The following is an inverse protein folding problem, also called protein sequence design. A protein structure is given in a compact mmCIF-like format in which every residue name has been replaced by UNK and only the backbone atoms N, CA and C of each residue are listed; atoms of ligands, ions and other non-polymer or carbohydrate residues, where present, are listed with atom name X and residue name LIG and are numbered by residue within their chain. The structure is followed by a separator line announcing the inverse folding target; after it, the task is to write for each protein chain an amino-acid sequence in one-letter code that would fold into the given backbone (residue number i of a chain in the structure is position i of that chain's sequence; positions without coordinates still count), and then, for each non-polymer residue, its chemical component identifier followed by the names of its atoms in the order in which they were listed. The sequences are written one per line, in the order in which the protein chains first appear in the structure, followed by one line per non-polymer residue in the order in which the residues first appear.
data_IF_971305193764
#
_entry.id   IF_971305193764
#
_cell.length_a   1.000
_cell.length_b   1.000
_cell.length_c   1.000
_cell.angle_alpha   90.00
_cell.angle_beta   90.00
_cell.angle_gamma   90.00
#
_symmetry.space_group_name_H-M   'P 1'
#
loop_
_entity.id
_entity.type
_entity.pdbx_description
1 polymer ?
#
# COMPACT_ATOMS: atom_id res chain seq x y z
N UNK A 1 -40.80 -1.08 -43.86
CA UNK A 1 -40.18 -0.04 -43.58
C UNK A 1 -39.05 -0.53 -44.02
N UNK A 2 -37.99 -0.20 -44.27
CA UNK A 2 -36.62 -0.37 -44.49
C UNK A 2 -35.69 0.04 -43.13
N UNK A 3 -35.58 -0.78 -42.10
CA UNK A 3 -34.73 -1.12 -41.03
C UNK A 3 -33.45 -0.47 -41.21
N UNK A 4 -33.33 1.21 -41.06
CA UNK A 4 -32.19 1.84 -41.06
C UNK A 4 -31.51 1.12 -39.75
N UNK A 5 -30.36 0.66 -40.10
CA UNK A 5 -29.22 0.42 -38.81
C UNK A 5 -28.99 1.77 -38.11
N UNK A 6 -29.83 1.82 -36.44
CA UNK A 6 -30.08 2.99 -36.27
C UNK A 6 -28.48 3.27 -35.28
N UNK A 7 -27.97 2.32 -35.45
CA UNK A 7 -26.44 2.32 -34.73
C UNK A 7 -25.57 3.11 -36.01
N UNK A 8 -25.79 2.70 -36.90
CA UNK A 8 -24.32 3.14 -37.75
C UNK A 8 -25.19 4.72 -38.46
N UNK A 9 -26.59 5.07 -37.72
CA UNK A 9 -26.58 6.42 -37.74
C UNK A 9 -26.06 7.07 -37.23
N UNK A 10 -26.60 7.15 -36.21
CA UNK A 10 -25.80 7.39 -34.23
C UNK A 10 -24.28 7.20 -34.74
N UNK A 11 -23.80 6.49 -34.53
CA UNK A 11 -22.46 6.34 -35.28
C UNK A 11 -21.74 7.32 -36.27
N UNK A 12 -22.37 7.77 -37.08
CA UNK A 12 -22.12 8.60 -38.57
C UNK A 12 -22.26 10.02 -37.83
N UNK A 13 -23.38 10.57 -37.24
CA UNK A 13 -23.87 12.04 -36.12
C UNK A 13 -22.71 11.75 -35.53
N UNK A 14 -22.55 11.12 -34.38
CA UNK A 14 -21.35 10.76 -33.62
C UNK A 14 -19.70 11.32 -34.29
N UNK A 15 -19.57 11.15 -35.31
CA UNK A 15 -18.58 11.08 -36.06
C UNK A 15 -18.30 12.47 -36.87
N UNK A 16 -19.39 12.83 -36.97
CA UNK A 16 -19.36 14.23 -37.77
C UNK A 16 -19.40 15.26 -36.45
N UNK A 17 -19.92 15.13 -35.31
CA UNK A 17 -19.44 15.78 -34.51
C UNK A 17 -17.85 16.14 -34.20
N UNK A 18 -17.46 15.34 -34.03
CA UNK A 18 -16.31 14.98 -33.58
C UNK A 18 -14.73 15.39 -34.61
N UNK A 19 -15.89 15.91 -35.66
CA UNK A 19 -14.55 16.48 -36.85
C UNK A 19 -13.64 17.63 -36.29
N UNK A 20 -12.90 17.68 -36.60
CA UNK A 20 -11.31 19.09 -36.12
C UNK A 20 -12.32 20.18 -35.83
N UNK A 21 -12.84 20.69 -37.06
CA UNK A 21 -13.85 22.00 -37.08
C UNK A 21 -14.51 22.13 -36.40
N UNK A 22 -15.37 21.10 -36.00
CA UNK A 22 -16.12 21.54 -35.07
C UNK A 22 -16.01 21.51 -33.78
N UNK A 23 -14.50 21.83 -33.08
CA UNK A 23 -14.03 21.59 -32.11
C UNK A 23 -12.97 22.49 -31.45
N UNK A 24 -12.56 23.74 -32.72
CA UNK A 24 -12.26 24.95 -32.79
C UNK A 24 -12.09 26.38 -31.57
N UNK A 25 -10.98 26.19 -31.03
CA UNK A 25 -11.52 27.12 -29.83
C UNK A 25 -11.48 26.70 -28.43
N UNK A 26 -12.10 25.12 -28.14
CA UNK A 26 -12.05 24.51 -26.86
C UNK A 26 -10.55 24.23 -26.20
N UNK A 27 -10.66 24.87 -24.88
CA UNK A 27 -9.24 25.15 -24.11
C UNK A 27 -8.76 23.87 -23.78
N UNK A 28 -7.78 23.02 -23.98
CA UNK A 28 -7.03 22.10 -23.93
C UNK A 28 -6.88 21.66 -22.43
N UNK A 29 -7.70 22.21 -21.60
CA UNK A 29 -7.48 22.18 -20.32
C UNK A 29 -8.24 22.21 -19.10
N UNK A 30 -8.55 21.20 -18.93
CA UNK A 30 -8.91 20.15 -17.98
C UNK A 30 -8.67 18.54 -17.76
N UNK A 31 -7.10 18.82 -17.95
CA UNK A 31 -6.56 17.49 -17.39
C UNK A 31 -6.58 17.33 -15.95
N UNK A 32 -7.75 16.55 -15.75
CA UNK A 32 -8.00 16.06 -13.80
C UNK A 32 -6.97 14.39 -13.80
N UNK A 33 -6.11 15.13 -12.92
CA UNK A 33 -5.20 14.05 -12.63
C UNK A 33 -5.66 13.30 -11.03
N UNK A 34 -5.68 11.96 -10.79
CA UNK A 34 -6.22 10.96 -9.98
C UNK A 34 -4.93 10.15 -9.13
N UNK A 35 -4.05 10.03 -8.39
CA UNK A 35 -3.17 9.19 -8.17
C UNK A 35 -3.94 7.81 -7.09
N UNK A 36 -3.62 6.66 -7.61
CA UNK A 36 -4.17 5.64 -7.02
C UNK A 36 -3.02 4.36 -6.98
N UNK A 37 -2.94 3.91 -5.25
CA UNK A 37 -1.92 3.16 -4.74
C UNK A 37 -2.60 1.87 -4.90
N UNK A 38 -1.97 1.08 -5.17
CA UNK A 38 -2.61 -0.52 -4.75
C UNK A 38 -1.29 -1.32 -4.53
N UNK A 39 -1.32 -2.15 -3.84
CA UNK A 39 -0.69 -3.54 -4.00
C UNK A 39 -1.14 -4.60 -4.35
N UNK A 40 -2.48 -4.29 -5.13
CA UNK A 40 -3.50 -5.41 -5.52
C UNK A 40 -3.64 -5.06 -7.17
N UNK A 41 -3.76 -6.07 -8.14
CA UNK A 41 -3.93 -5.91 -9.45
C UNK A 41 -5.42 -5.69 -9.77
N UNK A 42 -6.31 -6.57 -8.64
CA UNK A 42 -7.76 -6.51 -8.83
C UNK A 42 -8.01 -5.07 -8.28
N UNK A 43 -7.47 -4.25 -7.31
CA UNK A 43 -7.97 -2.72 -7.02
C UNK A 43 -7.89 -2.16 -8.02
N UNK A 44 -6.71 -2.52 -8.70
CA UNK A 44 -6.10 -1.16 -9.94
C UNK A 44 -7.23 -1.55 -10.99
N UNK A 45 -8.07 -2.84 -11.03
CA UNK A 45 -8.77 -3.36 -12.16
C UNK A 45 -10.17 -2.41 -11.71
N UNK A 46 -10.71 -2.33 -10.73
CA UNK A 46 -11.65 -1.75 -9.99
C UNK A 46 -11.54 0.02 -10.26
N UNK A 47 -10.27 0.22 -10.32
CA UNK A 47 -9.96 1.78 -10.23
C UNK A 47 -10.25 2.65 -11.42
N UNK A 48 -9.87 1.45 -12.52
CA UNK A 48 -9.85 1.86 -13.96
C UNK A 48 -11.37 1.34 -14.37
N UNK A 49 -12.24 0.33 -13.75
CA UNK A 49 -13.27 0.89 -14.19
C UNK A 49 -13.63 -0.13 -15.38
N UNK A 50 -14.66 0.51 -16.29
CA UNK A 50 -15.16 0.08 -17.15
C UNK A 50 -14.27 0.51 -18.62
N UNK A 51 -13.70 1.51 -18.19
CA UNK A 51 -12.62 2.33 -19.03
C UNK A 51 -11.22 1.22 -19.57
N UNK A 52 -11.59 -0.27 -18.91
CA UNK A 52 -10.84 -1.47 -19.31
C UNK A 52 -11.10 -2.01 -20.38
N UNK A 53 -12.56 -2.05 -20.80
CA UNK A 53 -13.63 -2.39 -21.87
C UNK A 53 -13.02 -1.63 -23.37
N UNK A 54 -13.19 -0.50 -22.94
CA UNK A 54 -12.95 0.13 -24.62
C UNK A 54 -11.40 0.60 -24.65
N UNK A 55 -10.76 0.13 -23.76
CA UNK A 55 -9.20 0.15 -24.22
C UNK A 55 -9.05 -1.34 -25.05
N UNK A 56 -10.36 -2.22 -25.51
CA UNK A 56 -9.83 -3.24 -26.26
C UNK A 56 -8.75 -4.65 -25.63
N UNK A 57 -8.11 -4.28 -24.86
CA UNK A 57 -7.28 -5.44 -23.79
C UNK A 57 -7.54 -5.73 -23.17
N UNK A 58 -6.98 -7.13 -22.66
CA UNK A 58 -7.47 -8.07 -21.22
C UNK A 58 -6.85 -6.75 -20.38
N UNK A 59 -7.51 -6.33 -19.35
CA UNK A 59 -6.56 -5.50 -18.30
C UNK A 59 -5.88 -5.80 -17.21
N UNK A 60 -5.71 -8.00 -17.93
CA UNK A 60 -4.60 -8.47 -16.95
C UNK A 60 -3.57 -8.29 -17.80
N UNK A 61 -3.19 -8.09 -18.86
CA UNK A 61 -1.98 -7.71 -19.39
C UNK A 61 -1.27 -6.41 -19.29
N UNK A 62 -2.37 -5.08 -19.04
CA UNK A 62 -1.37 -3.84 -19.06
C UNK A 62 -1.86 -3.27 -17.62
N UNK A 63 -2.27 -4.14 -16.25
CA UNK A 63 -2.37 -3.37 -15.53
C UNK A 63 -1.75 -4.76 -14.40
N UNK A 64 -1.43 -6.01 -14.85
CA UNK A 64 -0.70 -6.65 -13.58
C UNK A 64 0.77 -6.03 -13.53
N UNK A 65 1.39 -6.58 -12.48
CA UNK A 65 2.53 -6.41 -12.51
C UNK A 65 3.63 -7.21 -13.45
N UNK A 66 4.76 -6.45 -14.02
CA UNK A 66 5.62 -6.57 -14.65
C UNK A 66 6.67 -7.93 -14.11
N UNK A 67 6.86 -8.02 -12.98
CA UNK A 67 7.61 -8.51 -12.45
C UNK A 67 7.41 -8.91 -10.85
N UNK A 68 7.47 -9.46 -10.27
CA UNK A 68 7.53 -10.23 -9.14
C UNK A 68 8.25 -9.47 -8.59
N UNK A 69 9.37 -9.02 -8.54
CA UNK A 69 9.76 -7.94 -7.39
C UNK A 69 9.13 -6.63 -7.09
N UNK A 70 8.20 -6.56 -8.06
CA UNK A 70 7.64 -4.78 -7.56
C UNK A 70 6.65 -5.54 -6.53
N UNK A 71 6.41 -4.69 -5.31
CA UNK A 71 5.45 -4.82 -4.31
C UNK A 71 3.85 -4.06 -4.47
N UNK A 72 4.38 -2.50 -5.06
CA UNK A 72 3.65 -1.46 -5.10
C UNK A 72 3.14 -1.23 -6.56
N UNK A 73 2.03 -0.64 -6.58
CA UNK A 73 1.77 -0.30 -8.36
C UNK A 73 0.73 1.37 -7.76
N UNK A 74 1.24 2.28 -8.40
CA UNK A 74 0.80 3.57 -8.88
C UNK A 74 0.32 3.91 -9.88
N UNK A 75 -1.17 4.23 -10.09
CA UNK A 75 -1.99 4.71 -11.11
C UNK A 75 -2.10 5.85 -10.95
N UNK A 76 -1.62 6.87 -12.18
CA UNK A 76 -1.86 8.11 -12.66
C UNK A 76 -2.64 8.25 -13.57
N UNK A 77 -4.09 8.81 -13.47
CA UNK A 77 -4.82 8.94 -14.64
C UNK A 77 -4.74 10.78 -15.04
N UNK A 78 -4.63 10.91 -16.58
CA UNK A 78 -5.06 12.01 -17.09
C UNK A 78 -6.16 11.97 -18.24
N UNK A 79 -7.07 12.26 -18.02
CA UNK A 79 -7.99 12.81 -18.51
C UNK A 79 -8.37 14.12 -19.45
N UNK A 80 -8.81 14.00 -20.60
CA UNK A 80 -9.00 15.17 -21.57
C UNK A 80 -10.35 14.98 -22.41
N UNK A 81 -10.90 15.67 -21.45
CA UNK A 81 -12.75 15.70 -22.41
C UNK A 81 -13.09 16.65 -22.96
N UNK A 82 -13.18 15.94 -24.33
CA UNK A 82 -13.47 16.81 -25.74
C UNK A 82 -14.91 17.30 -25.90
N UNK A 83 -16.08 16.27 -25.84
CA UNK A 83 -16.81 16.60 -25.86
C UNK A 83 -17.91 15.46 -25.13
N UNK A 84 -19.64 15.65 -24.96
CA UNK A 84 -19.99 14.33 -24.31
C UNK A 84 -21.46 15.08 -25.02
N UNK A 85 -22.07 13.37 -25.46
CA UNK A 85 -23.02 13.53 -26.52
C UNK A 85 -24.54 12.87 -25.05
N UNK A 86 -25.29 13.74 -24.50
CA UNK A 86 -26.28 13.78 -24.03
C UNK A 86 -27.82 13.32 -24.41
N UNK A 87 -28.16 12.26 -24.25
CA UNK A 87 -29.79 11.87 -24.93
C UNK A 87 -31.07 13.10 -24.00
N UNK A 88 -31.30 13.34 -24.38
CA UNK A 88 -32.81 13.65 -23.94
C UNK A 88 -33.40 12.86 -23.04
N UNK A 89 -34.19 13.45 -22.16
CA UNK A 89 -35.07 12.89 -21.10
C UNK A 89 -36.09 11.52 -21.62
N UNK A 90 -36.03 10.63 -21.34
CA UNK A 90 -37.25 9.87 -21.67
C UNK A 90 -38.62 10.35 -20.49
N UNK A 91 -39.78 10.34 -21.47
CA UNK A 91 -40.80 10.67 -20.15
C UNK A 91 -41.95 9.87 -20.56
N UNK A 92 -42.21 9.02 -22.09
CA UNK A 92 -42.48 7.82 -22.08
C UNK A 92 -41.84 7.00 -22.85
N UNK A 93 -42.08 5.41 -23.00
CA UNK A 93 -42.08 4.56 -23.64
C UNK A 93 -42.10 4.91 -25.10
N UNK A 94 -43.23 5.74 -25.69
CA UNK A 94 -43.16 6.47 -26.74
C UNK A 94 -42.08 7.20 -27.34
N UNK A 95 -41.60 7.69 -26.61
CA UNK A 95 -40.71 8.40 -27.05
C UNK A 95 -39.33 7.52 -27.69
N UNK A 96 -39.48 6.33 -27.48
CA UNK A 96 -38.50 5.69 -27.85
C UNK A 96 -38.68 4.04 -28.60
N UNK A 97 -39.85 3.76 -28.36
CA UNK A 97 -40.62 2.91 -28.98
C UNK A 97 -41.92 3.12 -30.16
N UNK A 98 -41.61 2.03 -31.37
CA UNK A 98 -42.83 2.42 -32.49
C UNK A 98 -43.98 1.67 -31.97
N UNK A 99 -43.75 0.52 -31.55
CA UNK A 99 -45.07 0.15 -30.85
C UNK A 99 -45.24 -0.25 -29.11
N UNK A 100 -46.96 -0.16 -29.36
CA UNK A 100 -47.56 0.13 -27.67
C UNK A 100 -47.06 -0.28 -26.69
N UNK A 101 -45.91 -0.07 -26.18
CA UNK A 101 -45.01 -1.12 -24.82
C UNK A 101 -45.52 0.56 -23.52
N UNK A 102 -45.40 -1.02 -22.56
CA UNK A 102 -45.84 -0.34 -21.15
C UNK A 102 -44.29 -0.47 -20.99
N UNK A 103 -44.46 1.11 -19.99
CA UNK A 103 -43.10 1.24 -18.71
C UNK A 103 -42.28 0.31 -17.86
N UNK A 104 -41.06 0.09 -18.32
CA UNK A 104 -41.04 -1.07 -17.59
C UNK A 104 -39.83 0.11 -16.60
N UNK A 105 -39.86 -0.35 -15.51
CA UNK A 105 -39.13 0.44 -14.17
C UNK A 105 -37.63 0.15 -14.57
N UNK A 106 -37.27 -1.25 -14.61
CA UNK A 106 -36.38 -1.80 -14.96
C UNK A 106 -35.52 -1.60 -16.09
N UNK A 107 -36.26 -0.96 -16.98
CA UNK A 107 -34.98 -0.63 -18.40
C UNK A 107 -34.46 0.19 -18.02
N UNK A 108 -32.95 0.39 -18.49
CA UNK A 108 -32.04 1.29 -18.78
C UNK A 108 -31.59 1.75 -20.10
N UNK A 109 -31.18 3.20 -19.78
CA UNK A 109 -30.64 3.81 -21.10
C UNK A 109 -29.56 4.30 -21.18
N UNK A 110 -27.98 4.33 -21.84
CA UNK A 110 -26.84 5.37 -22.09
C UNK A 110 -27.74 7.00 -22.23
N UNK A 111 -27.41 7.75 -20.55
CA UNK A 111 -27.96 8.73 -20.72
C UNK A 111 -27.00 9.89 -20.96
N UNK A 112 -25.73 9.54 -21.10
CA UNK A 112 -24.36 10.77 -21.36
C UNK A 112 -23.75 9.65 -22.10
N UNK A 113 -22.70 10.21 -22.82
CA UNK A 113 -21.50 9.37 -23.65
C UNK A 113 -20.58 10.41 -23.48
N UNK A 114 -19.24 10.80 -22.67
CA UNK A 114 -17.93 11.29 -22.93
C UNK A 114 -16.80 10.93 -23.52
N UNK A 115 -16.50 11.82 -24.53
CA UNK A 115 -15.69 11.60 -25.62
C UNK A 115 -14.46 12.64 -25.23
N UNK A 116 -13.37 11.73 -25.08
CA UNK A 116 -11.81 12.52 -25.46
C UNK A 116 -11.00 11.48 -25.31
N UNK A 117 -9.67 11.37 -24.86
CA UNK A 117 -8.38 10.88 -24.51
C UNK A 117 -8.32 10.66 -23.50
N UNK A 118 -7.90 9.91 -23.07
CA UNK A 118 -7.30 9.14 -21.81
C UNK A 118 -5.44 8.78 -21.80
N UNK A 119 -4.93 9.12 -20.53
CA UNK A 119 -3.60 8.56 -20.66
C UNK A 119 -3.26 8.01 -19.17
N UNK A 120 -2.71 6.84 -18.77
CA UNK A 120 -2.53 6.49 -17.53
C UNK A 120 -1.17 6.02 -17.41
N UNK A 121 -0.36 6.95 -16.47
CA UNK A 121 1.34 6.42 -15.98
C UNK A 121 1.14 5.55 -15.22
N UNK A 122 1.23 4.12 -15.08
CA UNK A 122 1.64 3.09 -14.32
C UNK A 122 3.43 3.37 -13.62
N UNK A 123 3.42 3.27 -12.35
CA UNK A 123 4.62 2.86 -11.79
C UNK A 123 4.26 2.17 -11.01
N UNK A 124 5.42 1.14 -10.99
CA UNK A 124 5.56 -0.21 -10.19
C UNK A 124 6.73 0.20 -9.45
N UNK A 125 6.78 -0.29 -7.97
CA UNK A 125 8.10 -0.07 -7.31
C UNK A 125 8.61 -1.51 -6.20
N UNK A 126 9.74 -1.97 -5.59
CA UNK A 126 9.79 -2.42 -4.86
C UNK A 126 9.55 -1.84 -3.48
N UNK A 127 9.76 -0.77 -3.24
CA UNK A 127 9.29 -0.17 -2.35
C UNK A 127 7.71 0.94 -2.26
N UNK A 128 7.68 1.29 -1.40
CA UNK A 128 6.50 2.14 -0.78
C UNK A 128 6.68 3.29 -0.76
N UNK A 129 6.39 4.40 -2.19
CA UNK A 129 7.28 5.74 -2.83
C UNK A 129 6.51 6.53 -1.42
N UNK A 130 4.93 6.50 -1.31
CA UNK A 130 4.93 7.11 0.06
C UNK A 130 5.96 7.92 0.91
N UNK A 131 6.61 6.68 1.41
CA UNK A 131 7.95 7.31 1.82
C UNK A 131 8.93 7.89 1.67
N UNK A 132 8.78 8.15 0.82
CA UNK A 132 9.69 8.74 -0.29
C UNK A 132 9.11 10.20 -0.35
N UNK A 133 8.39 10.39 -0.88
CA UNK A 133 7.57 11.91 -0.96
C UNK A 133 6.08 11.86 -0.24
N UNK A 134 5.56 12.87 -0.22
CA UNK A 134 3.96 12.99 -0.04
C UNK A 134 3.66 14.05 -1.11
N UNK A 135 4.29 14.09 -2.14
CA UNK A 135 4.01 14.58 -3.60
C UNK A 135 3.72 13.40 -4.54
N UNK A 136 3.94 11.91 -4.57
CA UNK A 136 3.61 11.20 -4.34
C UNK A 136 1.77 10.96 -4.73
N UNK A 137 1.45 11.44 -3.95
CA UNK A 137 -0.12 11.64 -3.41
C UNK A 137 -0.86 12.34 -3.78
N UNK A 138 -0.16 13.17 -4.25
CA UNK A 138 -0.85 14.69 -4.60
C UNK A 138 -1.31 14.83 -5.99
N UNK A 139 -1.90 16.36 -6.47
CA UNK A 139 -2.15 17.01 -7.67
C UNK A 139 -0.71 16.90 -8.64
N UNK A 140 -0.56 16.04 -9.36
CA UNK A 140 0.46 15.60 -10.12
C UNK A 140 1.90 17.38 -10.76
N UNK A 141 2.70 17.64 -9.80
CA UNK A 141 3.67 17.99 -10.56
C UNK A 141 4.91 16.88 -10.81
N UNK A 142 4.85 16.51 -12.09
CA UNK A 142 5.87 15.65 -12.62
C UNK A 142 7.29 16.23 -12.75
N UNK A 143 7.80 17.40 -12.75
CA UNK A 143 8.72 17.62 -12.24
C UNK A 143 9.00 17.50 -11.29
N UNK A 144 8.30 17.51 -9.97
CA UNK A 144 8.49 17.12 -8.68
C UNK A 144 9.21 15.73 -8.69
N UNK A 145 8.18 15.09 -9.09
CA UNK A 145 8.13 13.47 -9.67
C UNK A 145 9.77 13.01 -10.06
N UNK A 146 10.25 13.75 -11.09
CA UNK A 146 11.14 13.63 -11.60
C UNK A 146 12.16 14.16 -10.62
N UNK A 147 12.08 14.78 -10.08
CA UNK A 147 13.44 15.48 -8.67
C UNK A 147 13.29 13.93 -8.04
N UNK A 148 12.57 13.58 -7.65
CA UNK A 148 12.63 12.31 -6.73
C UNK A 148 13.00 11.73 -7.17
N UNK A 149 12.95 11.30 -8.57
CA UNK A 149 14.14 9.96 -9.24
C UNK A 149 15.34 9.90 -9.26
N UNK A 150 15.61 11.78 -9.49
CA UNK A 150 16.88 11.76 -9.69
C UNK A 150 17.79 11.85 -8.19
N UNK A 151 16.98 11.74 -7.04
CA UNK A 151 17.43 11.78 -5.47
C UNK A 151 17.98 11.05 -5.33
N UNK A 152 19.18 10.41 -5.33
CA UNK A 152 19.97 9.08 -4.64
C UNK A 152 20.07 9.23 -3.01
N UNK A 153 18.87 9.07 -2.59
CA UNK A 153 18.83 8.72 -0.57
C UNK A 153 19.35 7.71 -0.31
N UNK A 154 20.16 6.38 -0.92
CA UNK A 154 20.32 5.18 -0.34
C UNK A 154 21.90 4.42 -1.03
N UNK A 155 21.85 5.02 -2.09
CA UNK A 155 23.04 4.68 -3.00
C UNK A 155 22.55 3.89 -4.23
N UNK A 156 21.57 3.74 -4.81
CA UNK A 156 20.68 3.14 -5.77
C UNK A 156 20.09 3.96 -5.52
N UNK A 157 19.21 4.23 -7.30
CA UNK A 157 18.31 5.21 -7.57
C UNK A 157 17.13 4.64 -7.79
N UNK A 158 16.08 5.61 -7.43
CA UNK A 158 14.76 5.01 -7.18
C UNK A 158 14.65 4.53 -8.97
N UNK A 159 15.00 5.01 -9.88
CA UNK A 159 14.69 4.31 -11.73
C UNK A 159 15.01 3.00 -11.71
N UNK A 160 15.94 2.35 -10.56
CA UNK A 160 16.33 1.04 -10.74
C UNK A 160 15.55 0.09 -9.74
N UNK A 161 14.61 0.41 -9.03
CA UNK A 161 13.91 -0.09 -7.96
C UNK A 161 12.31 0.30 -8.51
N UNK A 162 12.11 0.83 -9.33
CA UNK A 162 11.00 1.10 -9.98
C UNK A 162 11.14 0.70 -12.15
N UNK A 163 9.95 0.86 -12.62
CA UNK A 163 9.31 0.67 -14.23
C UNK A 163 7.75 1.39 -13.53
N UNK A 164 8.02 1.99 -14.80
CA UNK A 164 7.13 3.38 -15.37
C UNK A 164 6.63 2.61 -16.88
N UNK A 165 5.09 2.66 -17.09
CA UNK A 165 4.57 2.21 -18.60
C UNK A 165 3.38 3.73 -18.34
N UNK A 166 3.08 3.57 -19.85
CA UNK A 166 2.16 4.40 -19.84
C UNK A 166 1.10 3.52 -21.25
N UNK A 167 -0.27 4.49 -21.22
CA UNK A 167 -1.00 2.95 -21.36
C UNK A 167 -2.08 4.24 -22.09
N UNK A 168 -2.42 4.61 -23.13
CA UNK A 168 -3.17 5.50 -23.85
C UNK A 168 -4.29 5.02 -24.11
N UNK A 169 -5.26 5.54 -23.95
CA UNK A 169 -7.28 5.33 -24.61
C UNK A 169 -7.19 6.38 -25.64
N UNK A 170 -7.42 6.51 -27.04
CA UNK A 170 -7.38 7.47 -27.60
C UNK A 170 -5.96 8.47 -27.32
N UNK A 171 -6.25 9.50 -28.60
CA UNK A 171 -4.69 10.40 -28.88
C UNK A 171 -4.02 9.51 -29.37
N UNK A 172 -2.56 9.87 -29.91
CA UNK A 172 -1.62 9.26 -30.22
C UNK A 172 -1.08 8.50 -29.34
N UNK A 173 -0.50 7.05 -29.59
CA UNK A 173 0.17 6.05 -28.75
C UNK A 173 1.55 6.44 -28.47
N UNK A 174 2.02 6.46 -26.88
CA UNK A 174 3.09 6.98 -26.41
C UNK A 174 3.40 5.58 -25.48
N UNK A 175 4.75 5.66 -26.30
CA UNK A 175 5.73 4.64 -26.18
C UNK A 175 7.01 5.29 -25.04
N UNK A 176 7.16 5.03 -23.69
CA UNK A 176 8.26 5.95 -22.83
C UNK A 176 9.40 4.40 -23.12
N UNK A 177 10.57 5.03 -23.22
CA UNK A 177 11.80 4.12 -23.00
C UNK A 177 12.69 4.88 -22.07
N UNK A 178 12.07 5.99 -21.39
CA UNK A 178 12.99 6.85 -20.31
C UNK A 178 12.38 7.75 -19.93
N UNK A 179 12.61 7.60 -18.27
CA UNK A 179 11.92 8.07 -17.03
C UNK A 179 12.37 9.84 -17.09
N UNK A 180 13.00 10.45 -17.57
CA UNK A 180 13.56 11.63 -17.74
C UNK A 180 12.95 12.10 -19.03
N UNK A 181 12.41 11.41 -20.02
CA UNK A 181 11.04 12.12 -21.05
C UNK A 181 9.58 12.08 -20.86
N UNK A 182 9.62 11.44 -19.62
CA UNK A 182 8.56 11.13 -19.07
C UNK A 182 7.90 12.50 -19.38
N UNK A 183 7.67 13.63 -18.75
CA UNK A 183 7.16 15.30 -18.84
C UNK A 183 7.01 15.59 -19.87
N UNK A 184 8.61 15.56 -20.57
CA UNK A 184 8.26 16.39 -22.41
C UNK A 184 7.15 15.67 -22.68
N UNK A 185 7.12 14.27 -23.04
CA UNK A 185 5.87 13.17 -23.24
C UNK A 185 4.43 13.16 -22.97
N UNK A 186 4.40 13.64 -21.73
CA UNK A 186 2.89 13.92 -21.36
C UNK A 186 2.72 15.39 -21.77
N UNK A 187 3.10 16.35 -21.97
CA UNK A 187 3.10 17.90 -22.05
C UNK A 187 3.26 17.74 -23.81
N UNK A 188 3.93 17.44 -24.41
CA UNK A 188 3.60 16.95 -25.97
C UNK A 188 2.31 16.06 -25.98
N UNK A 189 1.70 15.17 -24.92
CA UNK A 189 0.72 14.33 -25.47
C UNK A 189 -0.28 15.42 -25.28
N UNK A 190 -0.35 16.14 -24.11
CA UNK A 190 -1.49 17.02 -24.04
C UNK A 190 -1.44 18.51 -24.63
N UNK A 191 -0.59 18.97 -25.45
CA UNK A 191 -0.15 19.48 -26.03
C UNK A 191 -0.57 20.05 -27.79
N UNK A 192 -1.07 18.50 -28.30
CA UNK A 192 -1.98 18.17 -29.42
C UNK A 192 -2.62 19.02 -29.41
N UNK A 193 -2.93 19.16 -31.47
CA UNK A 193 -4.29 20.37 -31.34
C UNK A 193 -5.24 19.30 -31.35
N UNK A 194 -6.48 19.69 -31.85
CA UNK A 194 -7.61 18.93 -31.68
C UNK A 194 -8.30 17.71 -32.86
N UNK A 195 -7.17 18.57 -34.11
CA UNK A 195 -6.94 17.86 -35.23
C UNK A 195 -6.29 16.58 -35.65
N UNK A 196 -5.48 16.39 -34.69
CA UNK A 196 -4.42 15.49 -34.52
C UNK A 196 -4.44 14.36 -33.73
N UNK A 197 -5.62 14.26 -32.62
CA UNK A 197 -5.70 13.56 -31.69
C UNK A 197 -7.09 12.71 -32.23
N UNK A 198 -6.93 11.73 -31.76
CA UNK A 198 -7.84 10.73 -31.78
C UNK A 198 -9.18 10.46 -30.74
N UNK A 199 -10.22 10.71 -30.76
CA UNK A 199 -10.99 11.18 -30.15
C UNK A 199 -12.06 9.87 -29.64
N UNK A 200 -11.61 9.22 -28.95
CA UNK A 200 -12.69 7.98 -28.55
C UNK A 200 -13.91 8.27 -27.24
N UNK A 201 -14.72 6.91 -26.87
CA UNK A 201 -15.53 7.22 -26.03
C UNK A 201 -14.88 6.69 -24.74
N UNK A 202 -14.98 7.75 -23.46
CA UNK A 202 -13.86 7.48 -22.15
C UNK A 202 -15.16 7.06 -20.83
N UNK A 203 -16.07 7.56 -20.76
CA UNK A 203 -16.98 7.06 -19.75
C UNK A 203 -18.42 7.22 -20.71
N UNK A 204 -19.72 6.63 -20.36
CA UNK A 204 -20.74 6.65 -20.18
C UNK A 204 -21.64 6.27 -18.68
N UNK A 205 -22.94 7.40 -18.72
CA UNK A 205 -23.98 7.33 -17.63
C UNK A 205 -25.05 6.48 -18.06
N UNK A 206 -25.66 5.46 -16.92
CA UNK A 206 -27.00 4.78 -17.14
C UNK A 206 -27.78 5.71 -16.39
N UNK A 207 -29.13 5.90 -17.11
CA UNK A 207 -30.65 6.23 -16.17
C UNK A 207 -31.32 5.54 -16.33
N UNK A 208 -32.42 4.79 -15.51
CA UNK A 208 -33.43 3.99 -15.49
C UNK A 208 -34.34 4.98 -15.95
N UNK A 209 -35.40 4.73 -16.99
CA UNK A 209 -36.32 5.43 -17.69
C UNK A 209 -36.77 6.29 -17.14
N UNK A 210 -37.40 6.30 -15.84
CA UNK A 210 -37.70 7.30 -15.10
C UNK A 210 -36.64 8.38 -14.82
N UNK A 211 -35.45 8.74 -15.27
CA UNK A 211 -34.82 9.54 -15.25
C UNK A 211 -33.45 9.29 -13.60
N UNK A 212 -33.61 8.29 -13.18
CA UNK A 212 -32.70 7.90 -12.02
C UNK A 212 -31.60 7.48 -12.03
N UNK A 213 -30.16 7.76 -12.04
CA UNK A 213 -29.33 7.64 -12.59
C UNK A 213 -28.86 5.91 -11.44
N UNK A 214 -28.24 5.30 -12.67
CA UNK A 214 -27.69 3.84 -11.98
C UNK A 214 -26.15 3.95 -11.58
N UNK A 215 -26.06 3.41 -10.37
CA UNK A 215 -24.77 3.14 -9.50
C UNK A 215 -24.25 1.85 -9.71
N UNK A 216 -22.92 1.43 -9.54
CA UNK A 216 -22.53 0.01 -9.43
C UNK A 216 -21.28 0.35 -8.23
N UNK A 217 -21.68 -0.16 -7.27
CA UNK A 217 -20.60 0.00 -5.63
C UNK A 217 -19.97 -1.51 -5.90
N UNK A 218 -18.19 -1.63 -6.23
CA UNK A 218 -17.75 -2.87 -6.60
C UNK A 218 -16.78 -2.82 -4.72
N UNK A 219 -16.54 -3.74 -4.68
CA UNK A 219 -15.78 -4.57 -3.46
C UNK A 219 -14.59 -5.27 -4.19
N UNK A 220 -13.29 -5.21 -3.54
CA UNK A 220 -12.17 -5.82 -3.54
C UNK A 220 -11.90 -6.11 -2.28
N UNK A 221 -11.54 -7.53 -2.00
CA UNK A 221 -11.02 -8.04 -0.90
C UNK A 221 -9.88 -8.83 -0.84
N UNK A 222 -9.00 -8.51 0.32
CA UNK A 222 -7.76 -9.43 0.76
C UNK A 222 -7.74 -10.76 1.08
N UNK A 223 -7.44 -11.11 0.31
CA UNK A 223 -7.55 -13.16 1.01
C UNK A 223 -6.16 -12.61 1.73
N UNK A 224 -5.87 -12.33 2.80
CA UNK A 224 -4.98 -12.30 4.02
C UNK A 224 -4.14 -13.01 4.66
N UNK A 225 -4.68 -14.42 4.26
CA UNK A 225 -3.98 -16.10 4.17
C UNK A 225 -2.93 -16.52 3.05
N UNK A 226 -2.94 -16.01 2.01
CA UNK A 226 -2.21 -16.13 1.15
C UNK A 226 -1.68 -14.80 0.18
N UNK A 227 -1.92 -13.53 0.77
CA UNK A 227 -1.06 -12.53 0.47
C UNK A 227 0.21 -12.43 1.56
N UNK A 228 0.10 -12.56 2.69
CA UNK A 228 1.36 -12.33 3.13
C UNK A 228 1.96 -14.04 3.48
N UNK A 229 2.86 -13.74 3.18
CA UNK A 229 4.45 -15.07 2.76
C UNK A 229 5.09 -14.52 3.50
N UNK A 230 5.76 -15.11 4.66
CA UNK A 230 6.65 -15.13 5.16
C UNK A 230 6.78 -16.49 6.56
N UNK A 231 7.93 -17.30 6.21
CA UNK A 231 8.23 -18.39 6.72
C UNK A 231 8.51 -17.91 8.34
N UNK A 232 8.99 -17.11 8.61
CA UNK A 232 9.63 -16.42 10.03
C UNK A 232 9.48 -14.88 10.43
N UNK A 233 9.41 -14.81 11.67
CA UNK A 233 9.69 -13.36 12.33
C UNK A 233 11.35 -13.39 13.51
N UNK A 234 11.76 -12.42 13.39
CA UNK A 234 12.95 -12.36 14.03
C UNK A 234 12.23 -11.62 15.30
N UNK A 235 12.67 -11.92 16.42
CA UNK A 235 12.53 -10.69 17.67
C UNK A 235 13.95 -10.80 18.13
N UNK A 236 14.38 -9.41 18.62
CA UNK A 236 15.97 -9.37 18.76
C UNK A 236 15.83 -8.12 20.07
N UNK A 237 17.03 -8.29 20.96
CA UNK A 237 17.17 -6.65 22.01
C UNK A 237 18.41 -5.81 21.03
N UNK A 238 17.62 -4.99 20.43
CA UNK A 238 18.83 -4.13 20.02
C UNK A 238 19.34 -3.39 20.61
N UNK A 239 19.19 -2.23 21.84
CA UNK A 239 19.74 -1.86 22.81
C UNK A 239 19.39 -1.99 24.18
N UNK A 240 20.70 -1.43 25.02
CA UNK A 240 20.15 -1.16 26.36
C UNK A 240 21.10 0.35 26.92
N UNK A 241 19.98 1.47 27.42
CA UNK A 241 20.68 2.70 27.76
C UNK A 241 20.10 2.86 29.06
N UNK A 242 21.48 3.33 29.69
CA UNK A 242 21.25 3.88 31.13
C UNK A 242 20.95 5.13 31.12
N UNK A 243 19.43 5.89 31.51
CA UNK A 243 19.16 7.34 31.38
C UNK A 243 19.49 8.01 32.74
N UNK A 244 19.25 7.24 33.83
CA UNK A 244 20.03 7.72 35.33
C UNK A 244 20.17 6.61 35.95
N UNK A 245 21.16 6.95 37.36
CA UNK A 245 21.65 5.65 37.70
C UNK A 245 21.58 6.34 39.58
N UNK A 246 21.56 5.45 40.55
CA UNK A 246 20.88 5.81 41.68
C UNK A 246 22.06 6.35 42.69
N UNK A 247 23.12 5.17 42.42
CA UNK A 247 24.10 5.01 43.79
C UNK A 247 25.36 6.06 43.31
N UNK A 248 25.28 7.57 42.98
CA UNK A 248 26.31 7.80 43.21
C UNK A 248 27.14 7.70 42.37
N UNK A 249 27.52 6.04 41.89
CA UNK A 249 28.65 6.06 40.68
C UNK A 249 27.70 6.41 39.17
N UNK A 250 28.60 6.34 38.45
CA UNK A 250 28.61 6.27 37.07
C UNK A 250 28.03 5.68 35.87
N UNK A 251 27.79 4.39 36.61
CA UNK A 251 27.51 3.75 35.83
C UNK A 251 26.42 2.47 36.54
N UNK A 252 25.75 1.68 35.99
CA UNK A 252 24.56 0.53 36.77
C UNK A 252 25.68 -0.74 36.50
N UNK A 253 25.35 -2.17 36.46
CA UNK A 253 25.80 -3.18 36.76
C UNK A 253 24.32 -4.30 36.34
N UNK A 254 23.60 -4.28 35.24
CA UNK A 254 22.94 -4.82 34.46
C UNK A 254 22.59 -6.08 34.03
N UNK A 255 21.95 -6.94 34.70
CA UNK A 255 21.41 -7.98 33.80
C UNK A 255 20.16 -8.73 33.69
N UNK A 256 19.82 -9.65 33.02
CA UNK A 256 18.59 -10.07 32.80
C UNK A 256 17.83 -11.01 31.18
N UNK A 257 17.05 -10.96 30.83
CA UNK A 257 16.53 -11.19 29.75
C UNK A 257 14.98 -10.69 29.13
N UNK A 258 14.92 -10.81 27.70
CA UNK A 258 13.67 -10.69 27.28
C UNK A 258 13.22 -11.84 27.25
N UNK A 259 11.71 -12.49 27.82
CA UNK A 259 11.12 -13.44 28.27
C UNK A 259 10.18 -13.38 26.64
N UNK A 260 10.17 -14.33 25.71
CA UNK A 260 9.06 -14.53 24.80
C UNK A 260 8.30 -15.69 24.79
N UNK A 261 7.08 -15.44 24.85
CA UNK A 261 5.85 -16.01 24.51
C UNK A 261 4.89 -16.01 22.87
N UNK A 262 4.97 -17.08 22.43
CA UNK A 262 4.39 -17.25 21.07
C UNK A 262 3.01 -18.10 21.32
N UNK A 263 1.77 -17.27 21.40
CA UNK A 263 0.78 -18.16 20.94
C UNK A 263 -0.17 -18.28 19.78
N UNK A 264 0.00 -19.21 19.27
CA UNK A 264 -1.60 -20.19 18.20
C UNK A 264 -2.36 -19.50 18.12
N UNK A 265 -3.18 -19.86 17.29
CA UNK A 265 -4.63 -18.94 16.99
C UNK A 265 -5.68 -19.22 17.94
N UNK A 266 -5.67 -20.39 18.36
CA UNK A 266 -6.21 -20.83 19.77
C UNK A 266 -5.86 -20.07 21.62
N UNK A 267 -4.98 -19.50 21.11
CA UNK A 267 -4.20 -18.81 22.27
C UNK A 267 -3.10 -19.55 23.37
N UNK A 268 -2.93 -20.79 22.43
CA UNK A 268 -2.12 -21.82 23.62
C UNK A 268 -0.85 -21.23 23.48
N UNK A 269 0.39 -20.88 24.30
CA UNK A 269 1.22 -21.00 24.37
C UNK A 269 2.03 -22.30 23.38
N UNK A 270 3.27 -21.83 22.41
CA UNK A 270 4.01 -22.65 21.42
C UNK A 270 5.14 -22.27 21.04
N UNK A 271 6.39 -23.20 20.97
CA UNK A 271 7.42 -23.37 20.78
C UNK A 271 7.88 -21.98 19.90
N UNK A 272 9.22 -22.33 18.93
CA UNK A 272 9.61 -21.32 18.25
C UNK A 272 9.23 -21.58 17.00
N UNK A 273 8.90 -23.37 17.21
CA UNK A 273 8.64 -24.04 15.98
C UNK A 273 6.90 -23.40 15.44
N UNK A 274 6.68 -22.39 15.69
CA UNK A 274 4.91 -22.17 15.86
C UNK A 274 4.25 -22.78 16.22
N UNK A 275 4.53 -24.01 16.10
CA UNK A 275 3.35 -25.32 16.29
C UNK A 275 3.30 -26.61 17.72
N UNK A 276 4.45 -26.58 17.86
CA UNK A 276 4.42 -27.51 19.56
C UNK A 276 3.97 -26.40 20.65
N UNK A 277 2.80 -27.17 21.32
CA UNK A 277 2.52 -26.87 22.38
C UNK A 277 3.59 -26.63 24.01
N UNK A 278 3.59 -25.91 23.95
CA UNK A 278 3.97 -25.71 25.40
C UNK A 278 2.96 -26.04 26.75
N UNK A 279 3.60 -27.01 27.30
CA UNK A 279 2.13 -27.90 29.06
C UNK A 279 2.77 -26.16 29.51
N UNK A 280 1.55 -26.11 30.22
CA UNK A 280 1.18 -24.99 31.39
C UNK A 280 0.72 -26.08 32.33
N UNK A 281 2.25 -26.02 32.99
CA UNK A 281 2.57 -26.66 34.58
C UNK A 281 2.14 -25.21 35.96
N UNK A 282 1.29 -25.88 36.71
CA UNK A 282 0.65 -24.37 37.63
C UNK A 282 2.52 -24.44 38.62
N UNK A 283 2.25 -22.53 38.67
CA UNK A 283 3.66 -22.06 39.33
C UNK A 283 4.60 -21.67 38.63
N UNK A 284 5.04 -22.50 37.51
CA UNK A 284 6.12 -22.08 36.48
C UNK A 284 5.67 -21.20 35.60
N UNK A 285 6.76 -20.15 35.51
CA UNK A 285 6.82 -19.36 33.73
C UNK A 285 7.16 -20.12 32.74
N UNK A 286 6.64 -20.75 32.07
CA UNK A 286 7.36 -21.52 30.82
C UNK A 286 7.29 -20.41 29.39
N UNK A 287 8.36 -20.35 29.17
CA UNK A 287 8.41 -18.91 27.89
C UNK A 287 9.27 -19.59 26.37
N UNK A 288 8.15 -19.18 25.53
CA UNK A 288 9.03 -19.65 24.27
C UNK A 288 10.27 -19.93 24.25
N UNK A 289 10.78 -18.73 24.07
CA UNK A 289 12.31 -18.11 24.08
C UNK A 289 12.57 -17.20 25.12
N UNK A 290 13.96 -17.34 25.22
CA UNK A 290 14.58 -15.90 26.55
C UNK A 290 15.69 -15.36 25.53
N UNK A 291 16.12 -14.02 25.23
CA UNK A 291 17.38 -13.70 24.72
C UNK A 291 17.77 -12.44 26.13
N UNK A 292 19.18 -13.53 26.77
CA UNK A 292 19.55 -12.83 27.73
C UNK A 292 20.78 -11.79 27.27
N UNK A 293 20.45 -10.49 27.76
CA UNK A 293 21.59 -9.93 27.27
C UNK A 293 22.57 -9.81 28.23
N UNK A 294 22.73 -9.92 29.17
CA UNK A 294 23.52 -10.26 30.63
C UNK A 294 23.01 -11.50 31.65
N UNK A 295 24.26 -12.15 32.43
CA UNK A 295 23.96 -12.82 33.62
C UNK A 295 24.44 -12.53 34.65
N UNK A 296 23.76 -12.65 35.89
CA UNK A 296 24.74 -12.60 36.84
C UNK A 296 25.75 -12.17 37.08
N UNK A 297 26.00 -13.55 36.66
CA UNK A 297 28.14 -13.75 37.25
C UNK A 297 28.99 -12.63 36.11
N UNK A 298 28.36 -12.01 34.97
CA UNK A 298 29.00 -11.01 34.11
C UNK A 298 27.60 -9.93 33.72
N UNK A 299 27.66 -9.25 34.48
CA UNK A 299 26.67 -7.97 34.03
C UNK A 299 27.41 -6.97 33.52
N UNK A 300 26.50 -6.23 32.67
CA UNK A 300 26.40 -5.29 31.54
C UNK A 300 27.06 -4.07 32.74
N UNK A 301 28.12 -3.28 32.50
CA UNK A 301 28.76 -1.92 33.33
C UNK A 301 28.28 -1.00 32.17
N UNK A 302 27.20 -0.39 32.04
CA UNK A 302 26.45 0.55 31.47
C UNK A 302 26.64 1.80 32.47
N UNK A 303 27.28 2.77 31.73
CA UNK A 303 27.16 4.55 31.97
C UNK A 303 26.18 5.48 31.72
N UNK A 304 25.72 6.11 32.01
CA UNK A 304 24.72 7.11 31.02
C UNK A 304 25.01 7.75 29.98
N UNK A 305 26.43 7.21 29.38
CA UNK A 305 27.01 7.97 28.13
C UNK A 305 27.03 7.27 26.57
N UNK A 306 25.74 7.14 26.76
CA UNK A 306 24.51 6.22 25.68
C UNK A 306 24.34 5.16 25.75
N UNK A 307 23.36 4.42 24.32
CA UNK A 307 22.85 3.06 24.49
C UNK A 307 24.33 2.01 23.91
N UNK A 308 24.04 0.74 24.82
CA UNK A 308 25.04 -0.21 23.97
C UNK A 308 23.82 -1.20 22.83
N UNK A 309 24.37 -0.99 22.04
CA UNK A 309 23.91 -1.41 20.76
C UNK A 309 24.15 -3.18 20.71
N UNK A 310 23.56 -3.79 20.10
CA UNK A 310 23.32 -5.02 19.77
C UNK A 310 23.08 -5.66 18.17
N UNK A 311 24.07 -6.13 17.74
CA UNK A 311 24.20 -6.39 15.81
C UNK A 311 23.04 -6.82 15.93
N UNK A 312 22.47 -6.94 14.24
CA UNK A 312 21.36 -7.24 14.09
C UNK A 312 21.49 -9.54 13.49
N UNK A 313 22.60 -9.37 13.81
CA UNK A 313 23.11 -10.90 13.63
C UNK A 313 23.74 -11.47 14.88
N UNK A 314 23.82 -10.63 15.87
CA UNK A 314 25.06 -10.70 17.67
C UNK A 314 24.10 -11.89 18.02
N UNK A 315 24.78 -13.14 18.15
CA UNK A 315 24.62 -14.53 18.23
C UNK A 315 24.36 -13.79 20.08
N UNK A 316 22.72 -14.95 20.44
CA UNK A 316 22.34 -14.76 21.48
C UNK A 316 21.31 -13.34 22.00
N UNK A 317 21.69 -12.73 21.03
CA UNK A 317 20.56 -11.24 20.84
C UNK A 317 19.29 -11.37 20.42
N UNK A 318 18.89 -12.18 19.48
CA UNK A 318 17.97 -12.72 18.84
C UNK A 318 17.09 -14.41 18.69
N UNK A 319 16.04 -14.04 18.38
CA UNK A 319 15.64 -15.47 18.01
C UNK A 319 14.51 -15.37 17.38
N UNK A 320 14.83 -16.56 16.45
CA UNK A 320 13.94 -16.52 15.35
C UNK A 320 12.36 -17.70 15.56
N UNK A 321 11.44 -16.99 15.14
CA UNK A 321 10.41 -17.81 14.94
C UNK A 321 9.19 -18.17 14.21
N UNK A 322 9.26 -19.46 13.93
CA UNK A 322 8.83 -19.90 12.38
C UNK A 322 7.39 -19.47 12.27
N UNK A 323 6.35 -18.92 11.64
CA UNK A 323 5.32 -18.75 11.14
C UNK A 323 4.18 -19.76 10.81
N UNK A 324 3.65 -20.51 11.79
CA UNK A 324 2.69 -21.50 11.35
C UNK A 324 1.06 -21.29 10.99
N UNK A 325 0.68 -19.96 11.63
CA UNK A 325 0.11 -19.08 11.18
C UNK A 325 -0.40 -17.38 11.38
N UNK A 326 -0.80 -17.21 10.39
CA UNK A 326 -1.05 -15.54 10.74
C UNK A 326 -1.68 -14.87 11.97
N UNK A 327 -2.42 -15.68 12.26
CA UNK A 327 -3.27 -15.12 13.62
C UNK A 327 -2.66 -15.77 14.65
N UNK A 328 -1.58 -15.87 15.03
CA UNK A 328 -0.44 -16.22 16.21
C UNK A 328 -0.22 -14.76 16.75
N UNK A 329 0.20 -14.83 17.90
CA UNK A 329 0.45 -13.54 18.56
C UNK A 329 1.30 -13.54 19.44
N UNK A 330 2.90 -12.78 19.42
CA UNK A 330 3.96 -12.79 19.86
C UNK A 330 3.64 -11.54 21.09
N UNK A 331 4.23 -12.07 22.13
CA UNK A 331 4.41 -11.37 23.23
C UNK A 331 5.83 -11.48 24.00
N UNK A 332 6.13 -9.99 24.20
CA UNK A 332 7.58 -9.91 25.08
C UNK A 332 7.05 -8.96 26.70
N UNK A 333 8.29 -10.16 27.54
CA UNK A 333 8.33 -9.59 28.42
C UNK A 333 9.59 -9.33 29.53
N UNK A 334 10.44 -8.45 29.30
CA UNK A 334 11.47 -8.15 29.72
C UNK A 334 11.79 -8.39 31.16
N UNK A 335 12.77 -8.72 31.47
CA UNK A 335 12.99 -8.75 32.94
C UNK A 335 14.78 -8.39 33.56
N UNK A 336 14.69 -7.37 34.23
CA UNK A 336 15.86 -6.77 34.78
C UNK A 336 16.37 -6.37 35.70
N UNK A 337 17.51 -6.65 36.31
CA UNK A 337 17.88 -6.53 37.52
C UNK A 337 18.97 -5.98 37.42
N UNK A 338 19.68 -5.51 38.74
CA UNK A 338 20.73 -4.76 39.51
C UNK A 338 21.93 -5.44 40.54
N UNK A 339 22.72 -5.87 40.03
CA UNK A 339 23.56 -6.38 40.57
C UNK A 339 24.52 -5.26 41.98
N UNK A 340 24.10 -5.66 43.05
CA UNK A 340 24.71 -4.77 44.17
C UNK A 340 24.98 -5.56 45.57
N UNK A 341 25.96 -4.81 45.89
CA UNK A 341 26.86 -5.38 46.93
C UNK A 341 26.17 -5.96 48.32
N UNK A 342 24.48 -5.19 48.36
CA UNK A 342 23.80 -5.55 49.46
C UNK A 342 22.65 -6.41 49.08
N UNK A 343 22.41 -7.03 47.96
CA UNK A 343 21.41 -7.64 47.38
C UNK A 343 20.93 -7.25 46.29
N UNK A 344 20.25 -8.13 44.95
CA UNK A 344 20.27 -7.34 44.08
C UNK A 344 18.81 -6.70 43.74
N UNK A 345 19.08 -5.34 42.84
CA UNK A 345 17.35 -4.61 43.13
C UNK A 345 17.09 -5.12 41.63
N UNK A 346 15.42 -5.59 41.86
CA UNK A 346 14.97 -5.22 40.88
C UNK A 346 14.14 -4.55 40.43
N UNK A 347 14.45 -4.33 39.02
CA UNK A 347 13.97 -3.18 37.91
C UNK A 347 12.33 -3.84 37.63
N UNK A 348 11.67 -2.77 38.00
CA UNK A 348 10.24 -3.22 37.20
C UNK A 348 9.77 -2.09 36.00
N UNK A 349 8.78 -3.35 34.86
CA UNK A 349 8.35 -2.46 33.80
C UNK A 349 6.51 -2.76 33.97
N UNK A 350 5.88 -0.89 33.44
CA UNK A 350 4.74 -1.67 33.22
C UNK A 350 4.33 -1.81 31.54
N UNK A 351 5.24 -1.41 30.73
CA UNK A 351 5.57 -1.56 29.64
C UNK A 351 5.16 -2.94 28.66
N UNK A 352 4.36 -3.02 28.27
CA UNK A 352 3.84 -4.43 27.24
C UNK A 352 3.93 -4.73 25.73
N UNK A 353 4.58 -5.60 25.51
CA UNK A 353 4.52 -5.75 23.74
C UNK A 353 3.43 -7.02 23.75
N UNK A 354 2.32 -7.05 22.79
CA UNK A 354 1.37 -8.31 22.54
C UNK A 354 0.85 -7.96 20.86
N UNK A 355 1.21 -8.69 20.23
CA UNK A 355 0.74 -8.15 18.93
C UNK A 355 0.78 -9.42 18.04
N UNK A 356 -0.16 -9.83 17.09
CA UNK A 356 -0.74 -10.31 16.28
C UNK A 356 0.70 -10.49 14.90
N UNK A 357 0.93 -12.06 14.40
CA UNK A 357 1.99 -12.06 13.20
C UNK A 357 1.14 -10.99 12.03
N UNK A 358 -0.22 -11.11 11.79
CA UNK A 358 -0.70 -10.66 11.15
C UNK A 358 -0.37 -9.05 10.79
N UNK A 359 -0.49 -8.47 12.12
CA UNK A 359 -0.65 -7.08 12.19
C UNK A 359 0.90 -6.45 11.89
N UNK A 360 1.83 -7.25 12.67
CA UNK A 360 2.97 -7.16 12.32
C UNK A 360 3.62 -6.97 10.90
N UNK A 361 2.74 -8.15 10.02
CA UNK A 361 3.17 -8.23 8.55
C UNK A 361 2.81 -6.91 7.84
N UNK A 362 1.93 -6.74 7.95
CA UNK A 362 1.03 -5.02 7.61
C UNK A 362 1.85 -3.87 7.70
N UNK A 363 2.33 -3.59 9.63
CA UNK A 363 2.64 -2.16 9.42
C UNK A 363 4.48 -2.31 9.35
N UNK A 364 5.20 -3.85 9.40
CA UNK A 364 6.28 -4.30 8.92
C UNK A 364 7.20 -4.16 10.64
N UNK A 365 8.22 -3.54 10.91
CA UNK A 365 9.49 -3.77 11.82
C UNK A 365 8.53 -2.63 13.13
N UNK A 366 8.28 -3.72 14.14
CA UNK A 366 7.89 -3.37 15.24
C UNK A 366 9.01 -2.59 16.29
N UNK A 367 9.33 -1.53 16.66
CA UNK A 367 10.55 -1.41 17.85
C UNK A 367 9.09 -0.96 19.13
N UNK A 368 9.49 -1.80 19.85
CA UNK A 368 9.25 -1.43 21.78
C UNK A 368 10.84 -0.84 22.62
N UNK A 369 10.29 0.09 23.23
CA UNK A 369 11.12 0.47 24.20
C UNK A 369 10.43 0.11 25.69
N UNK A 370 11.31 -0.25 26.26
CA UNK A 370 10.71 -1.06 27.75
C UNK A 370 11.50 -0.04 28.33
N UNK A 371 10.68 0.68 29.65
CA UNK A 371 11.37 1.73 30.46
C UNK A 371 11.47 1.16 31.84
N UNK A 372 12.02 0.59 32.26
CA UNK A 372 12.81 0.15 33.71
C UNK A 372 13.10 1.02 34.50
N UNK A 373 12.22 0.98 36.00
CA UNK A 373 12.48 1.81 36.63
C UNK A 373 12.71 0.73 38.16
N UNK A 374 14.13 2.16 39.07
CA UNK A 374 14.31 1.41 40.71
C UNK A 374 14.52 2.81 41.12
N UNK A 375 13.72 3.18 42.15
CA UNK A 375 14.17 4.57 42.63
C UNK A 375 14.60 5.40 41.53
N UNK A 376 15.64 6.33 41.80
CA UNK A 376 16.12 7.44 41.01
C UNK A 376 16.72 6.79 39.44
N UNK A 377 17.30 5.49 39.55
CA UNK A 377 17.28 4.63 38.25
C UNK A 377 16.28 4.49 37.45
N UNK A 378 16.84 5.07 35.78
CA UNK A 378 15.90 4.46 34.78
C UNK A 378 16.77 4.11 33.81
N UNK A 379 16.74 2.67 33.18
CA UNK A 379 16.94 1.74 32.43
C UNK A 379 15.68 2.28 31.05
N UNK A 380 16.28 1.94 29.50
CA UNK A 380 15.70 1.63 28.33
C UNK A 380 16.37 0.54 27.91
N UNK A 381 15.03 -0.50 27.54
CA UNK A 381 15.15 -1.66 27.20
C UNK A 381 15.03 -1.25 25.37
N UNK A 382 15.81 -1.70 24.36
CA UNK A 382 14.72 -1.65 23.10
C UNK A 382 14.64 -3.03 22.52
N UNK A 383 13.32 -3.41 22.22
CA UNK A 383 13.71 -5.30 21.57
C UNK A 383 12.96 -4.40 20.11
N UNK A 384 13.10 -5.13 19.03
CA UNK A 384 12.86 -4.81 17.49
C UNK A 384 12.59 -6.11 17.04
N UNK A 385 11.00 -6.22 16.85
CA UNK A 385 10.27 -7.34 16.03
C UNK A 385 10.17 -7.05 14.57
N UNK A 386 11.07 -7.76 13.69
CA UNK A 386 11.06 -7.79 12.19
C UNK A 386 10.74 -9.41 11.43
N UNK A 387 9.68 -9.12 10.65
CA UNK A 387 9.46 -10.09 9.54
C UNK A 387 10.61 -10.53 9.02
N UNK A 388 11.06 -11.76 8.61
CA UNK A 388 12.32 -12.45 8.18
C UNK A 388 11.61 -12.54 6.17
N UNK A 389 12.15 -12.30 5.55
CA UNK A 389 11.83 -12.88 4.15
C UNK A 389 12.55 -13.72 3.85
#
# INVERSE_FOLDING_TARGET
MDGNNIEEELRSKVHSLKRPSNLNGMPNIKSTSQATMSTLEEKMSLDIGASAFYMGVSVSDNFSFSSEKYRYMYLYEFEQECLAVIANGITSPADIFTEETPMNKDWLYIREVKYGRRLYVLIESEYDLEKYSNELNGSLNWGVVSAAYNQKNTGESLSSKTNIRIITQGGQPVALTDEKKLQPTLDKYFAADFSDIDIVPLSYKVTYMNGEPVSVTSKAFLNGNNCLDKSKVRVRVKSIEVKSADDGGTNEQLYGSALIYFYNKEGKKVGVDGKTAIPEVPGTNIFSAAISYAKEAAPLILGTNGPKEFGVNEQGKYVDLNISNLDMVIEVKPTMKEKDDFGDDTFITDNKLKRSIRKMLIEGSTIQVFEFRHDNSKVLLTVEVTPLY
#
